data_IF_421352767557
#
_entry.id   IF_421352767557
#
_cell.length_a   1.000
_cell.length_b   1.000
_cell.length_c   1.000
_cell.angle_alpha   90.00
_cell.angle_beta   90.00
_cell.angle_gamma   90.00
#
_symmetry.space_group_name_H-M   'P 1'
#
loop_
_entity.id
_entity.type
_entity.pdbx_description
1 polymer ?
#
# COMPACT_ATOMS: atom_id res chain seq x y z
N UNK A 1 1.62 -21.01 -25.20
CA UNK A 1 2.16 -21.60 -24.57
C UNK A 1 3.30 -21.68 -24.16
N UNK A 2 3.29 -20.56 -23.53
CA UNK A 2 4.70 -20.50 -22.70
C UNK A 2 4.25 -19.31 -21.71
N UNK A 3 4.08 -20.37 -20.40
CA UNK A 3 3.66 -19.91 -18.84
C UNK A 3 4.10 -20.87 -18.36
N UNK A 4 5.10 -20.88 -17.35
CA UNK A 4 4.85 -21.21 -16.33
C UNK A 4 6.51 -21.48 -15.76
N UNK A 5 7.08 -20.83 -14.77
CA UNK A 5 8.22 -20.66 -14.67
C UNK A 5 9.50 -19.44 -14.04
N UNK A 6 8.45 -18.81 -12.73
CA UNK A 6 8.96 -17.96 -12.09
C UNK A 6 9.67 -17.90 -10.80
N UNK A 7 8.86 -18.20 -10.34
CA UNK A 7 9.37 -18.94 -8.57
C UNK A 7 10.36 -18.30 -8.33
N UNK A 8 11.22 -19.51 -8.87
CA UNK A 8 12.80 -19.28 -8.50
C UNK A 8 13.40 -18.60 -9.64
N UNK A 9 13.40 -17.85 -10.44
CA UNK A 9 13.65 -16.64 -11.53
C UNK A 9 13.58 -15.27 -10.69
N UNK A 10 12.36 -15.00 -9.62
CA UNK A 10 12.43 -14.00 -9.14
C UNK A 10 13.36 -14.25 -8.24
N UNK A 11 13.66 -15.20 -7.38
CA UNK A 11 14.33 -15.33 -6.30
C UNK A 11 15.87 -15.19 -6.83
N UNK A 12 16.44 -15.08 -7.98
CA UNK A 12 17.55 -15.46 -8.63
C UNK A 12 17.76 -14.13 -9.39
N UNK A 13 16.84 -13.43 -9.74
CA UNK A 13 17.23 -12.06 -10.17
C UNK A 13 17.51 -11.25 -9.51
N UNK A 14 18.97 -10.27 -9.65
CA UNK A 14 19.39 -9.34 -8.88
C UNK A 14 18.39 -8.40 -9.26
N UNK A 15 17.51 -7.68 -8.36
CA UNK A 15 16.76 -6.60 -8.58
C UNK A 15 17.75 -5.31 -9.21
N UNK A 16 18.16 -5.81 -10.65
CA UNK A 16 18.30 -4.26 -11.33
C UNK A 16 17.41 -3.42 -10.91
N UNK A 17 16.91 -3.21 -10.67
CA UNK A 17 15.79 -1.70 -9.87
C UNK A 17 16.74 -1.42 -8.48
N UNK A 18 17.72 -0.65 -8.47
CA UNK A 18 18.13 0.05 -7.52
C UNK A 18 16.84 1.07 -7.28
N UNK A 19 16.27 0.18 -5.83
CA UNK A 19 15.48 1.50 -5.15
C UNK A 19 16.53 2.71 -5.52
N UNK A 20 16.42 3.20 -6.33
CA UNK A 20 16.66 4.89 -5.96
C UNK A 20 16.02 5.30 -5.38
N UNK A 21 15.91 5.96 -4.34
CA UNK A 21 15.05 6.61 -3.00
C UNK A 21 14.96 7.80 -4.32
N UNK A 22 13.76 7.71 -5.08
CA UNK A 22 13.39 8.66 -5.79
C UNK A 22 13.21 9.92 -4.83
N UNK A 23 14.05 10.53 -4.57
CA UNK A 23 13.79 11.91 -4.34
C UNK A 23 13.47 13.21 -5.59
N UNK A 24 12.20 13.18 -5.94
CA UNK A 24 12.69 14.22 -6.88
C UNK A 24 12.80 15.79 -6.38
N UNK A 25 13.71 15.98 -7.76
CA UNK A 25 14.57 16.98 -7.44
C UNK A 25 13.40 18.50 -8.22
N UNK A 26 13.15 19.30 -7.01
CA UNK A 26 12.34 20.21 -7.63
C UNK A 26 12.93 21.37 -8.93
N UNK A 27 13.10 21.73 -10.18
CA UNK A 27 12.98 22.38 -11.22
C UNK A 27 13.19 23.79 -10.79
N UNK A 28 12.85 24.11 -9.64
CA UNK A 28 12.56 25.87 -8.87
C UNK A 28 13.94 25.89 -8.40
N UNK A 29 14.28 24.78 -7.44
CA UNK A 29 15.36 25.15 -6.48
C UNK A 29 16.34 23.94 -6.84
N UNK A 30 16.58 23.34 -7.70
CA UNK A 30 17.58 22.23 -7.71
C UNK A 30 17.55 21.38 -6.65
N UNK A 31 17.02 21.23 -6.36
CA UNK A 31 16.98 20.43 -4.53
C UNK A 31 16.11 18.99 -4.64
N UNK A 32 16.62 18.08 -3.80
CA UNK A 32 16.07 16.91 -3.84
C UNK A 32 14.47 17.28 -2.76
N UNK A 33 13.31 17.17 -3.39
CA UNK A 33 12.17 17.27 -2.31
C UNK A 33 12.30 16.80 -0.87
N UNK A 34 13.34 15.48 -0.75
CA UNK A 34 13.26 15.37 1.01
C UNK A 34 14.27 16.16 1.64
N UNK A 35 14.66 17.09 0.86
CA UNK A 35 15.85 17.43 1.74
C UNK A 35 15.45 19.37 1.18
N UNK A 36 14.66 19.71 1.40
CA UNK A 36 14.30 21.08 1.24
C UNK A 36 14.96 21.85 2.77
N UNK A 37 16.47 22.22 2.87
CA UNK A 37 16.81 22.44 4.52
C UNK A 37 16.22 23.62 4.35
N UNK A 38 15.40 23.80 5.66
CA UNK A 38 14.88 24.91 6.42
C UNK A 38 15.71 25.16 8.08
N UNK A 39 17.33 24.79 7.74
CA UNK A 39 17.64 24.96 8.83
C UNK A 39 17.25 25.98 10.29
N UNK A 40 16.76 25.07 11.16
CA UNK A 40 16.40 25.70 12.40
C UNK A 40 17.02 25.14 13.10
N UNK A 41 17.92 26.06 13.93
CA UNK A 41 18.92 25.33 14.81
C UNK A 41 17.90 24.90 16.13
N UNK A 42 18.20 24.05 16.56
CA UNK A 42 17.58 23.56 18.09
C UNK A 42 18.75 23.16 18.68
N UNK A 43 18.91 23.53 20.26
CA UNK A 43 19.94 22.99 21.14
C UNK A 43 19.91 21.83 21.56
N UNK A 44 20.53 20.89 21.68
CA UNK A 44 20.35 19.35 22.53
C UNK A 44 19.76 19.55 24.27
N UNK A 45 18.67 19.05 24.16
CA UNK A 45 18.81 18.42 25.67
C UNK A 45 18.99 17.07 25.96
N UNK A 46 20.04 17.23 27.10
CA UNK A 46 20.27 15.41 27.66
C UNK A 46 19.20 14.83 28.62
N UNK A 47 19.32 13.56 27.80
CA UNK A 47 18.32 12.86 28.81
C UNK A 47 19.28 12.44 29.76
N UNK A 48 18.29 12.13 31.05
CA UNK A 48 18.68 11.64 32.34
C UNK A 48 17.80 10.56 32.36
N UNK A 49 18.94 9.46 32.51
CA UNK A 49 18.67 7.67 32.93
C UNK A 49 18.09 8.07 33.99
N UNK A 50 16.66 7.30 34.28
CA UNK A 50 15.92 6.02 35.51
C UNK A 50 16.04 4.88 35.17
N UNK A 51 16.64 4.02 35.79
CA UNK A 51 16.48 2.26 36.34
C UNK A 51 15.15 2.51 37.07
N UNK A 52 14.06 1.30 37.06
CA UNK A 52 13.41 0.78 37.64
C UNK A 52 13.20 -0.86 37.43
N UNK A 53 13.68 -1.32 38.50
CA UNK A 53 14.06 -2.53 38.98
C UNK A 53 12.87 -3.63 38.92
N UNK A 54 12.28 -4.07 38.45
CA UNK A 54 12.15 -6.02 38.58
C UNK A 54 10.63 -5.85 39.55
N UNK A 55 9.75 -6.52 39.55
CA UNK A 55 9.15 -7.60 40.30
C UNK A 55 8.43 -8.39 39.13
N UNK A 56 8.14 -10.06 39.22
CA UNK A 56 7.34 -11.17 38.85
C UNK A 56 6.80 -11.65 40.36
N UNK A 57 5.40 -11.88 40.27
CA UNK A 57 4.98 -13.38 41.03
C UNK A 57 4.90 -14.59 39.92
N UNK A 58 5.20 -15.53 39.73
CA UNK A 58 4.91 -16.34 39.65
C UNK A 58 3.17 -17.32 39.67
N UNK A 59 2.36 -17.77 39.27
CA UNK A 59 1.20 -18.57 39.53
C UNK A 59 1.09 -19.67 38.83
N UNK A 60 1.28 -21.22 39.37
CA UNK A 60 0.89 -22.21 38.54
C UNK A 60 -0.55 -22.63 39.12
N UNK A 61 -1.39 -23.19 38.22
CA UNK A 61 -2.36 -23.82 38.69
C UNK A 61 -2.76 -25.42 38.76
N UNK A 62 -2.79 -25.98 40.03
CA UNK A 62 -3.20 -27.56 39.82
C UNK A 62 -3.66 -27.59 38.76
N UNK A 63 -4.04 -29.01 38.86
CA UNK A 63 -5.06 -29.78 38.10
C UNK A 63 -6.08 -30.41 38.83
N UNK A 64 -7.04 -30.83 38.66
CA UNK A 64 -7.85 -31.76 39.48
C UNK A 64 -7.97 -32.84 38.06
N UNK A 65 -8.01 -34.24 38.14
CA UNK A 65 -8.73 -35.44 37.75
C UNK A 65 -9.85 -35.83 37.91
N UNK A 66 -10.69 -36.11 36.69
CA UNK A 66 -11.46 -36.84 36.60
C UNK A 66 -11.61 -37.87 35.38
N UNK A 67 -11.85 -39.19 35.44
CA UNK A 67 -11.99 -40.14 35.02
C UNK A 67 -13.40 -40.20 34.03
N UNK A 68 -13.46 -40.70 33.13
CA UNK A 68 -14.97 -40.91 32.44
C UNK A 68 -14.25 -41.63 30.87
N UNK A 69 -14.77 -42.84 31.25
CA UNK A 69 -14.22 -43.72 29.52
C UNK A 69 -15.75 -43.73 28.75
N UNK A 70 -15.65 -43.34 27.64
CA UNK A 70 -16.13 -44.14 26.43
C UNK A 70 -15.66 -44.40 25.03
N UNK A 71 -15.35 -45.59 24.84
CA UNK A 71 -15.00 -46.58 23.94
C UNK A 71 -16.32 -46.21 22.86
N UNK A 72 -15.59 -45.52 21.30
CA UNK A 72 -15.62 -45.50 20.23
C UNK A 72 -14.57 -45.16 19.78
N UNK A 73 -14.44 -46.84 18.91
CA UNK A 73 -13.34 -46.96 17.77
C UNK A 73 -13.87 -45.92 16.36
N UNK A 74 -13.16 -44.71 16.13
CA UNK A 74 -12.83 -44.64 14.82
C UNK A 74 -12.35 -45.72 14.01
N UNK A 75 -12.81 -45.43 12.65
CA UNK A 75 -12.36 -45.78 11.96
C UNK A 75 -10.90 -45.35 11.47
N UNK A 76 -9.73 -46.49 11.68
CA UNK A 76 -8.39 -45.90 11.42
C UNK A 76 -8.08 -45.38 9.70
N UNK A 77 -8.03 -44.04 10.02
CA UNK A 77 -7.58 -43.53 8.33
C UNK A 77 -6.38 -43.47 8.78
N UNK A 78 -5.80 -45.28 7.94
CA UNK A 78 -4.51 -44.79 7.61
C UNK A 78 -4.03 -43.53 6.91
N UNK A 79 -3.31 -42.75 7.73
CA UNK A 79 -2.06 -41.93 7.34
C UNK A 79 -1.16 -42.45 6.31
N UNK A 80 -1.37 -41.55 5.23
CA UNK A 80 -0.09 -41.83 4.02
C UNK A 80 1.09 -41.69 4.86
N UNK A 81 1.87 -43.28 4.73
CA UNK A 81 3.31 -43.43 5.27
C UNK A 81 3.88 -42.35 4.50
N UNK A 82 5.13 -42.01 5.25
CA UNK A 82 5.86 -40.26 4.79
C UNK A 82 6.97 -41.79 4.28
N UNK A 83 7.57 -41.53 2.93
CA UNK A 83 8.63 -41.97 2.41
C UNK A 83 9.50 -40.76 2.37
N UNK A 84 10.76 -41.07 3.04
CA UNK A 84 11.83 -40.27 4.02
C UNK A 84 12.73 -40.34 2.65
N UNK A 85 12.71 -39.10 1.78
CA UNK A 85 13.70 -38.67 0.71
C UNK A 85 13.64 -39.72 -0.56
N UNK A 86 12.76 -38.71 -1.67
CA UNK A 86 12.51 -38.59 -3.29
C UNK A 86 13.73 -37.45 -3.65
N UNK A 87 14.60 -38.11 -4.20
CA UNK A 87 15.67 -37.35 -4.90
C UNK A 87 14.81 -37.03 -5.92
N UNK A 88 14.17 -36.07 -6.61
CA UNK A 88 13.87 -35.19 -7.59
C UNK A 88 14.55 -34.98 -8.93
N UNK A 89 14.74 -35.95 -9.78
CA UNK A 89 15.80 -35.65 -10.44
C UNK A 89 15.18 -34.96 -12.13
N UNK A 90 15.81 -34.12 -12.44
CA UNK A 90 15.50 -33.37 -13.32
C UNK A 90 14.25 -33.60 -14.68
N UNK A 91 13.18 -33.26 -14.18
CA UNK A 91 12.26 -32.23 -15.54
C UNK A 91 12.76 -30.91 -15.28
N UNK A 92 13.42 -31.14 -16.67
CA UNK A 92 13.86 -29.65 -17.71
C UNK A 92 12.95 -28.67 -17.80
N UNK A 93 12.91 -27.61 -16.98
CA UNK A 93 11.44 -27.09 -16.90
C UNK A 93 11.44 -26.21 -18.37
N UNK A 94 10.35 -25.67 -18.85
CA UNK A 94 10.67 -25.10 -20.40
C UNK A 94 10.97 -23.89 -20.29
N UNK A 95 11.84 -23.46 -19.19
CA UNK A 95 13.19 -22.04 -19.42
C UNK A 95 14.75 -23.17 -19.29
N UNK A 96 14.30 -24.05 -19.96
CA UNK A 96 16.09 -24.82 -20.19
C UNK A 96 16.67 -24.93 -18.90
N UNK A 97 16.00 -24.48 -17.48
CA UNK A 97 16.91 -24.61 -16.28
C UNK A 97 16.97 -26.05 -15.19
N UNK A 98 17.59 -26.79 -15.44
CA UNK A 98 17.67 -28.25 -14.30
C UNK A 98 17.60 -27.68 -12.65
N UNK A 99 16.71 -27.79 -12.21
CA UNK A 99 16.37 -27.54 -10.91
C UNK A 99 16.13 -29.30 -9.94
N UNK A 100 17.21 -29.98 -9.74
CA UNK A 100 17.21 -31.17 -9.21
C UNK A 100 17.44 -30.48 -7.63
N UNK A 101 17.17 -31.24 -6.81
CA UNK A 101 17.39 -31.69 -5.39
C UNK A 101 16.56 -32.64 -4.40
N UNK A 102 16.77 -32.45 -2.89
CA UNK A 102 15.52 -33.60 -2.46
C UNK A 102 14.10 -33.34 -1.68
N UNK A 103 13.23 -33.78 -1.79
CA UNK A 103 12.17 -33.86 -1.58
C UNK A 103 12.37 -34.63 -0.37
N UNK A 104 11.60 -34.05 0.54
CA UNK A 104 10.94 -35.20 1.84
C UNK A 104 9.47 -34.38 2.42
N UNK A 105 8.42 -35.55 2.09
CA UNK A 105 7.46 -35.56 2.03
C UNK A 105 6.74 -36.78 1.63
N UNK A 106 5.11 -36.64 1.34
CA UNK A 106 4.16 -37.19 0.95
C UNK A 106 4.44 -37.55 -0.55
N UNK A 107 4.64 -38.61 -1.37
CA UNK A 107 4.80 -38.73 -2.96
C UNK A 107 3.36 -39.96 -3.39
N UNK A 108 2.95 -40.03 -4.17
CA UNK A 108 2.09 -40.62 -5.03
C UNK A 108 2.40 -40.33 -6.33
N UNK A 109 2.33 -41.50 -7.26
CA UNK A 109 2.18 -41.82 -8.61
C UNK A 109 4.05 -41.08 -8.87
N UNK A 110 5.13 -41.39 -8.21
CA UNK A 110 6.48 -40.53 -8.15
C UNK A 110 6.19 -39.00 -8.65
N UNK A 111 5.31 -38.23 -8.06
CA UNK A 111 4.57 -36.87 -7.51
C UNK A 111 4.82 -36.80 -6.81
N UNK A 112 5.31 -35.17 -6.11
CA UNK A 112 4.96 -34.70 -4.79
C UNK A 112 3.72 -34.22 -4.78
N UNK A 113 3.04 -34.50 -3.77
CA UNK A 113 1.65 -34.41 -2.96
C UNK A 113 1.58 -34.26 -1.77
N UNK A 114 0.78 -33.32 -1.30
CA UNK A 114 0.34 -32.87 0.17
C UNK A 114 1.34 -32.11 1.04
N UNK A 115 1.38 -32.39 2.00
CA UNK A 115 2.66 -31.47 3.14
C UNK A 115 4.14 -31.86 2.63
N UNK A 116 5.06 -31.17 2.17
CA UNK A 116 6.38 -31.70 2.35
C UNK A 116 7.45 -30.54 1.96
N UNK A 117 8.47 -30.63 1.71
CA UNK A 117 9.50 -29.54 2.11
C UNK A 117 10.50 -30.13 0.59
N UNK A 118 11.02 -29.43 0.03
CA UNK A 118 11.70 -29.29 -1.15
C UNK A 118 13.48 -28.79 -1.15
N UNK A 119 14.55 -29.29 -1.20
CA UNK A 119 15.82 -28.55 -0.95
C UNK A 119 16.29 -28.49 -1.99
N UNK A 120 16.67 -28.10 -3.55
CA UNK A 120 16.89 -27.56 -4.17
C UNK A 120 18.57 -27.79 -4.10
N UNK A 121 19.01 -28.18 -5.28
CA UNK A 121 20.52 -27.95 -5.51
C UNK A 121 21.63 -27.19 -5.61
N UNK A 122 20.44 -25.77 -5.72
CA UNK A 122 20.78 -24.36 -5.83
C UNK A 122 20.63 -23.62 -4.45
N UNK A 123 20.66 -24.06 -3.54
CA UNK A 123 20.21 -23.81 -1.86
C UNK A 123 18.86 -23.28 -1.83
N UNK A 124 17.82 -23.03 -2.84
CA UNK A 124 15.96 -22.42 -2.24
C UNK A 124 15.81 -23.96 -1.72
N UNK A 125 15.16 -23.22 -1.15
CA UNK A 125 14.21 -24.03 0.39
C UNK A 125 12.46 -24.29 -0.17
N UNK A 126 11.56 -24.73 -0.51
CA UNK A 126 10.36 -24.72 -0.53
C UNK A 126 9.44 -25.27 0.23
N UNK A 127 9.19 -24.86 1.19
CA UNK A 127 8.02 -26.09 1.95
C UNK A 127 6.81 -25.59 2.05
N UNK A 128 5.86 -26.89 1.98
CA UNK A 128 4.14 -25.87 1.75
C UNK A 128 3.26 -27.69 1.42
N UNK A 129 2.15 -27.53 0.90
CA UNK A 129 1.47 -27.65 -0.18
C UNK A 129 1.71 -28.90 -1.37
N UNK A 130 1.73 -29.49 -1.79
CA UNK A 130 2.13 -29.98 -3.30
C UNK A 130 1.41 -30.52 -3.90
N UNK A 131 0.84 -30.78 -4.85
CA UNK A 131 -0.57 -31.41 -6.01
C UNK A 131 0.12 -31.52 -6.97
N UNK A 132 0.34 -33.17 -7.62
CA UNK A 132 0.73 -33.18 -8.95
C UNK A 132 2.72 -32.87 -9.09
N UNK A 133 3.52 -32.27 -8.42
CA UNK A 133 4.79 -31.78 -8.15
C UNK A 133 4.74 -30.14 -8.37
N UNK A 134 3.32 -29.60 -7.82
CA UNK A 134 3.51 -28.21 -7.74
C UNK A 134 2.96 -27.84 -6.64
N UNK A 135 3.81 -26.53 -6.14
CA UNK A 135 2.96 -25.91 -5.03
C UNK A 135 1.51 -25.11 -4.38
N UNK A 136 0.62 -25.74 -3.57
CA UNK A 136 -0.41 -25.08 -4.05
C UNK A 136 -1.10 -24.78 -2.68
N UNK A 137 -1.66 -23.83 -2.39
CA UNK A 137 -2.25 -22.98 -1.17
C UNK A 137 -0.67 -22.39 -0.23
N UNK A 138 -0.47 -23.01 1.07
CA UNK A 138 0.00 -21.54 2.02
C UNK A 138 1.24 -22.74 2.24
N UNK A 139 2.57 -21.80 1.72
CA UNK A 139 3.48 -22.33 1.85
C UNK A 139 4.92 -21.11 2.00
N UNK A 140 6.14 -21.81 1.80
CA UNK A 140 7.17 -20.56 1.75
C UNK A 140 8.59 -21.35 0.85
N UNK A 141 9.23 -20.07 0.53
CA UNK A 141 10.23 -20.31 -0.52
C UNK A 141 11.16 -19.54 -0.14
N UNK A 142 12.41 -19.70 -0.07
CA UNK A 142 13.62 -19.19 0.96
C UNK A 142 14.65 -19.64 -0.24
N UNK A 143 15.47 -18.51 -0.78
CA UNK A 143 16.16 -18.70 -1.84
C UNK A 143 17.53 -18.59 -1.05
N UNK A 144 18.59 -19.14 -1.85
CA UNK A 144 19.87 -19.50 -1.11
C UNK A 144 20.55 -17.87 -0.66
N UNK A 145 20.22 -16.92 -1.20
CA UNK A 145 20.66 -15.08 -0.95
C UNK A 145 19.83 -15.14 0.33
N UNK A 146 18.46 -15.75 0.93
CA UNK A 146 18.38 -15.36 2.00
C UNK A 146 16.44 -14.81 1.87
N UNK A 147 16.24 -14.43 0.51
CA UNK A 147 15.60 -13.68 -0.30
C UNK A 147 14.19 -15.00 0.59
N UNK A 148 13.47 -14.74 1.29
CA UNK A 148 11.96 -15.87 1.20
C UNK A 148 10.72 -14.92 1.06
N UNK A 149 9.80 -15.84 0.14
CA UNK A 149 8.43 -15.48 0.65
C UNK A 149 7.85 -16.36 1.31
N UNK A 150 6.75 -15.69 1.76
CA UNK A 150 5.82 -16.65 2.57
C UNK A 150 4.12 -16.23 2.48
N UNK A 151 3.55 -17.22 1.69
CA UNK A 151 1.99 -16.74 1.44
C UNK A 151 1.19 -18.17 0.34
N UNK A 152 0.64 -17.09 -0.21
CA UNK A 152 -0.33 -18.22 -0.99
C UNK A 152 0.44 -18.46 -2.38
N UNK A 153 -0.04 -19.87 -2.45
CA UNK A 153 0.45 -20.30 -4.00
C UNK A 153 -0.36 -21.45 -4.88
N UNK A 154 0.04 -20.77 -6.55
CA UNK A 154 -1.08 -21.64 -6.97
C UNK A 154 0.17 -21.94 -8.34
N UNK A 155 -0.09 -23.28 -8.34
CA UNK A 155 0.74 -24.25 -9.36
C UNK A 155 2.42 -23.82 -9.83
N UNK A 156 3.07 -23.81 -8.27
CA UNK A 156 3.97 -22.82 -8.16
C UNK A 156 4.31 -21.77 -8.33
N UNK A 157 3.23 -20.60 -8.72
CA UNK A 157 3.60 -19.16 -8.84
C UNK A 157 2.35 -18.84 -7.49
N UNK A 158 3.58 -17.38 -6.68
CA UNK A 158 2.66 -16.40 -5.85
C UNK A 158 1.43 -16.23 -6.32
N UNK A 159 0.34 -16.83 -5.74
CA UNK A 159 -0.73 -16.23 -6.56
C UNK A 159 -1.66 -16.13 -5.09
N UNK A 160 -2.47 -15.18 -5.01
CA UNK A 160 -3.53 -14.90 -3.15
C UNK A 160 -2.21 -13.63 -2.67
N UNK A 161 -2.42 -13.79 -1.21
CA UNK A 161 -1.97 -13.11 -0.18
C UNK A 161 -0.69 -13.55 0.37
N UNK A 162 0.73 -12.51 0.16
CA UNK A 162 2.24 -13.31 0.70
C UNK A 162 2.98 -12.24 1.02
N UNK A 163 4.36 -12.20 1.18
CA UNK A 163 5.14 -11.37 2.71
C UNK A 163 6.31 -11.70 1.50
N UNK A 164 6.87 -10.87 1.14
CA UNK A 164 8.43 -11.13 -0.34
C UNK A 164 9.31 -10.42 0.92
N UNK A 165 9.98 -10.78 1.58
CA UNK A 165 10.99 -10.46 2.45
C UNK A 165 12.44 -10.45 1.55
N UNK A 166 13.10 -9.05 0.97
CA UNK A 166 14.00 -9.15 0.26
C UNK A 166 15.50 -9.55 1.01
N UNK A 167 16.78 -9.84 -0.08
CA UNK A 167 17.60 -10.17 0.67
C UNK A 167 18.34 -8.81 1.31
N UNK A 168 18.17 -7.38 0.87
CA UNK A 168 19.07 -6.10 0.72
C UNK A 168 18.42 -5.69 2.18
N UNK A 169 17.08 -5.96 2.60
CA UNK A 169 16.52 -5.70 3.85
C UNK A 169 15.18 -4.79 3.08
N UNK A 170 13.85 -4.94 3.45
CA UNK A 170 12.72 -4.10 2.86
C UNK A 170 12.11 -5.54 2.81
N UNK A 171 10.59 -5.49 2.23
CA UNK A 171 9.63 -6.54 1.98
C UNK A 171 7.86 -5.89 1.29
N UNK A 172 7.75 -6.96 0.81
CA UNK A 172 6.38 -6.49 0.03
C UNK A 172 5.37 -7.30 0.93
N UNK A 173 4.50 -7.03 0.93
CA UNK A 173 2.99 -7.55 1.86
C UNK A 173 2.05 -7.26 0.76
N UNK A 174 1.56 -7.89 0.12
CA UNK A 174 0.09 -7.85 -0.17
C UNK A 174 -0.53 -9.16 -1.02
N UNK A 175 -0.87 -8.14 -2.09
CA UNK A 175 -1.75 -9.60 -3.24
C UNK A 175 -0.45 -9.93 -4.65
N UNK A 176 -0.46 -11.18 -5.14
CA UNK A 176 0.13 -11.83 -5.65
C UNK A 176 -0.75 -12.36 -7.11
N UNK A 177 -0.16 -12.40 -8.50
CA UNK A 177 -0.87 -13.27 -9.21
C UNK A 177 0.25 -13.56 -10.37
N UNK A 178 0.18 -14.72 -10.15
CA UNK A 178 1.57 -15.30 -11.73
C UNK A 178 2.57 -14.86 -11.09
N UNK A 179 2.92 -14.87 -10.06
CA UNK A 179 4.40 -14.33 -9.42
C UNK A 179 4.58 -12.79 -9.41
N UNK A 180 3.43 -12.09 -9.85
CA UNK A 180 3.54 -10.66 -10.44
C UNK A 180 3.08 -9.87 -8.67
N UNK A 181 3.35 -8.59 -8.21
CA UNK A 181 2.55 -8.04 -7.70
C UNK A 181 1.43 -7.48 -8.13
N UNK A 182 0.18 -7.63 -8.16
CA UNK A 182 -1.11 -7.41 -8.15
C UNK A 182 -2.21 -7.31 -7.69
N UNK A 183 -2.89 -6.05 -7.53
CA UNK A 183 -3.55 -5.88 -6.52
C UNK A 183 -3.18 -4.79 -5.22
N UNK A 184 -3.33 -4.93 -4.32
CA UNK A 184 -2.71 -3.90 -3.21
C UNK A 184 -1.93 -4.21 -2.56
N UNK A 185 -0.76 -3.82 -2.04
CA UNK A 185 -0.02 -3.84 -1.62
C UNK A 185 1.08 -3.04 -0.35
N UNK A 186 1.94 -3.50 0.53
CA UNK A 186 3.09 -2.59 1.54
C UNK A 186 3.99 -2.56 1.03
N UNK A 187 5.08 -1.94 0.14
CA UNK A 187 6.27 -1.55 -0.07
C UNK A 187 6.97 -1.19 1.22
N UNK A 188 7.65 -2.18 2.15
CA UNK A 188 8.84 -1.22 3.09
C UNK A 188 9.65 -1.73 2.60
N UNK A 189 10.47 -0.41 2.51
CA UNK A 189 12.00 -0.45 2.29
C UNK A 189 12.61 -0.26 3.37
N UNK A 190 14.55 -0.87 2.75
CA UNK A 190 15.14 -0.83 3.77
C UNK A 190 15.29 0.60 4.96
N UNK A 191 14.91 1.31 4.73
CA UNK A 191 15.38 2.55 5.79
C UNK A 191 13.74 2.36 6.71
N UNK A 192 13.10 1.60 6.66
CA UNK A 192 11.62 1.36 7.17
C UNK A 192 10.66 2.68 6.62
N UNK A 193 11.21 3.57 5.52
CA UNK A 193 10.02 4.14 4.82
C UNK A 193 9.10 3.10 3.98
N UNK A 194 7.50 3.30 3.48
CA UNK A 194 6.77 2.62 3.27
C UNK A 194 5.49 3.03 2.07
N UNK A 195 5.58 2.23 0.77
CA UNK A 195 4.91 2.31 -0.24
C UNK A 195 3.40 1.81 0.15
N UNK A 196 2.44 2.26 0.05
CA UNK A 196 1.13 1.94 0.20
C UNK A 196 0.42 2.37 -1.10
N UNK A 197 0.39 0.89 -2.40
CA UNK A 197 -0.40 1.14 -3.48
C UNK A 197 -1.16 -0.06 -3.81
N UNK A 198 -1.93 0.62 -4.90
CA UNK A 198 -2.08 -0.91 -5.92
C UNK A 198 -1.01 -0.95 -7.15
N UNK A 199 -0.89 -2.28 -7.32
CA UNK A 199 -0.09 -2.78 -8.21
C UNK A 199 -0.93 -3.86 -9.58
N UNK A 200 -0.26 -3.16 -10.63
CA UNK A 200 -0.14 -4.55 -11.71
C UNK A 200 0.34 -4.58 -12.24
N UNK A 201 0.19 -6.03 -12.57
CA UNK A 201 1.98 -6.87 -13.09
C UNK A 201 2.88 -6.25 -12.58
N UNK A 202 3.31 -6.39 -11.34
CA UNK A 202 4.28 -5.91 -10.77
C UNK A 202 4.85 -4.66 -10.53
N UNK A 203 3.87 -3.82 -10.71
CA UNK A 203 4.40 -2.45 -11.02
C UNK A 203 3.10 -1.37 -10.56
N UNK A 204 3.76 -0.29 -9.44
CA UNK A 204 2.56 0.28 -8.91
C UNK A 204 1.69 1.43 -9.88
N UNK A 205 0.75 1.25 -9.33
CA UNK A 205 -0.60 1.49 -10.25
C UNK A 205 -1.55 2.13 -9.81
N UNK A 206 -2.07 3.10 -9.74
CA UNK A 206 -2.94 3.48 -9.06
C UNK A 206 -3.05 4.69 -7.87
N UNK A 207 -3.86 4.71 -7.29
CA UNK A 207 -3.83 5.51 -5.47
C UNK A 207 -2.75 5.06 -4.99
N UNK A 208 -1.82 5.77 -4.77
CA UNK A 208 -0.72 5.44 -3.32
C UNK A 208 -0.47 6.36 -2.19
N UNK A 209 0.11 6.10 -1.08
CA UNK A 209 0.11 6.84 0.02
C UNK A 209 1.89 6.19 0.33
N UNK A 210 2.98 7.23 0.27
CA UNK A 210 4.04 7.08 1.07
C UNK A 210 4.57 7.39 2.05
N UNK A 211 4.74 6.78 3.32
CA UNK A 211 4.90 7.44 4.14
C UNK A 211 6.64 7.31 4.53
N UNK A 212 7.11 7.97 5.09
CA UNK A 212 8.76 8.25 5.22
C UNK A 212 8.49 8.21 6.74
N UNK A 213 10.30 7.37 6.90
CA UNK A 213 10.80 6.90 8.29
C UNK A 213 10.60 8.52 9.23
N UNK A 214 10.27 9.48 8.89
CA UNK A 214 10.26 10.45 9.98
C UNK A 214 8.73 11.13 10.46
N UNK A 215 7.90 10.91 9.90
CA UNK A 215 6.44 11.06 9.24
C UNK A 215 5.75 11.79 8.69
N UNK A 216 6.90 12.24 7.63
CA UNK A 216 6.36 12.63 6.42
C UNK A 216 5.40 11.48 5.97
N UNK A 217 4.64 12.07 5.03
CA UNK A 217 3.62 11.45 3.73
C UNK A 217 3.19 11.88 2.86
N UNK A 218 3.15 11.50 1.73
CA UNK A 218 2.48 11.68 0.60
C UNK A 218 1.47 11.01 -0.05
N UNK A 219 0.18 11.64 -0.83
CA UNK A 219 -0.64 10.88 -1.08
C UNK A 219 -0.67 11.34 -2.52
N UNK A 220 -0.80 10.34 -3.70
CA UNK A 220 -1.32 11.32 -5.50
C UNK A 220 -1.45 9.84 -6.37
N UNK A 221 -0.92 10.06 -7.45
CA UNK A 221 -1.51 8.87 -7.88
C UNK A 221 0.33 8.18 -8.99
N UNK A 222 -0.06 6.72 -8.59
CA UNK A 222 1.34 6.38 -9.61
C UNK A 222 0.74 5.50 -10.98
N UNK A 223 1.49 5.72 -11.78
CA UNK A 223 1.09 5.45 -13.53
C UNK A 223 2.54 4.49 -13.77
N UNK A 224 2.30 3.17 -13.71
CA UNK A 224 3.42 2.51 -13.93
C UNK A 224 4.67 2.37 -13.21
N UNK A 225 4.79 2.10 -12.28
CA UNK A 225 5.91 2.71 -10.84
C UNK A 225 5.86 4.60 -10.82
N UNK A 226 5.82 5.09 -12.12
CA UNK A 226 6.17 6.65 -11.73
C UNK A 226 4.86 7.65 -11.44
N UNK A 227 5.51 8.45 -10.67
CA UNK A 227 4.69 9.82 -9.76
C UNK A 227 4.31 10.41 -10.91
N UNK A 228 2.21 10.51 -10.89
CA UNK A 228 1.59 11.02 -12.24
C UNK A 228 0.56 11.82 -11.51
N UNK A 229 0.39 13.12 -12.03
CA UNK A 229 -0.90 14.03 -11.50
C UNK A 229 -0.56 14.76 -10.42
N UNK A 230 -1.35 14.79 -9.68
CA UNK A 230 -1.91 15.67 -8.44
C UNK A 230 -1.10 14.55 -7.20
N UNK A 231 -0.53 15.45 -6.47
CA UNK A 231 -0.40 15.20 -5.22
C UNK A 231 -0.43 15.87 -3.88
N UNK A 232 -0.64 15.25 -3.03
CA UNK A 232 -0.51 16.45 -1.48
C UNK A 232 0.69 15.79 -0.58
N UNK A 233 1.55 16.37 0.02
CA UNK A 233 2.34 15.97 0.75
C UNK A 233 2.65 16.69 1.90
N UNK A 234 2.57 16.14 3.16
CA UNK A 234 3.01 16.64 4.43
C UNK A 234 4.13 16.07 4.74
N UNK A 235 5.27 17.23 5.26
CA UNK A 235 6.19 17.39 5.73
C UNK A 235 6.82 17.15 7.06
N UNK A 236 7.61 17.08 7.69
CA UNK A 236 7.88 16.37 9.73
C UNK A 236 6.96 17.98 10.12
N UNK A 237 6.96 19.35 9.64
CA UNK A 237 6.41 19.93 10.11
C UNK A 237 4.56 20.17 10.21
N UNK A 238 4.19 19.06 9.18
CA UNK A 238 3.24 18.77 9.25
C UNK A 238 2.25 20.04 7.92
N UNK A 239 2.72 20.61 8.01
CA UNK A 239 2.42 21.69 6.41
C UNK A 239 2.07 20.61 5.11
N UNK A 240 0.86 21.16 5.02
CA UNK A 240 0.74 20.28 3.62
C UNK A 240 0.72 21.59 2.41
N UNK A 241 1.22 20.67 1.51
CA UNK A 241 1.47 21.10 0.14
C UNK A 241 1.68 19.97 -1.34
N UNK A 242 0.78 20.92 -1.73
CA UNK A 242 0.58 20.57 -3.21
C UNK A 242 1.81 20.37 -4.07
N UNK A 243 1.79 19.55 -5.10
CA UNK A 243 2.96 18.93 -5.98
C UNK A 243 2.10 18.24 -7.51
N UNK A 244 2.42 18.90 -8.30
CA UNK A 244 2.18 18.14 -9.69
C UNK A 244 3.15 17.99 -10.53
N UNK A 245 3.30 16.28 -10.39
CA UNK A 245 3.93 15.46 -11.24
C UNK A 245 3.33 14.96 -12.81
N UNK A 246 4.79 14.91 -13.36
CA UNK A 246 4.92 14.30 -15.08
C UNK A 246 5.54 13.56 -14.99
N UNK A 247 5.83 12.15 -15.02
CA UNK A 247 6.84 11.28 -15.32
C UNK A 247 7.72 11.08 -14.34
N UNK A 248 7.25 11.23 -12.95
CA UNK A 248 8.06 11.83 -11.64
C UNK A 248 8.54 12.62 -11.18
N UNK A 249 8.83 14.09 -12.46
CA UNK A 249 9.54 15.32 -12.08
C UNK A 249 8.31 15.90 -11.39
N UNK A 250 8.36 16.70 -10.26
CA UNK A 250 7.69 17.81 -9.96
C UNK A 250 7.99 18.79 -10.99
N UNK A 251 6.83 19.07 -11.79
CA UNK A 251 6.32 20.41 -12.20
C UNK A 251 5.99 21.46 -11.59
N UNK A 252 5.33 21.74 -10.82
CA UNK A 252 4.81 22.43 -9.65
C UNK A 252 4.73 22.45 -8.44
N UNK A 253 4.54 23.10 -7.60
CA UNK A 253 4.81 23.40 -5.79
C UNK A 253 3.84 23.83 -5.46
N UNK A 254 3.37 24.32 -4.42
CA UNK A 254 2.31 25.01 -3.94
C UNK A 254 2.18 25.03 -2.56
N UNK A 255 2.58 26.19 -1.68
CA UNK A 255 2.51 25.94 0.14
C UNK A 255 1.03 26.37 0.07
N UNK A 256 0.44 24.95 0.54
CA UNK A 256 -1.24 25.47 0.98
C UNK A 256 -1.73 25.42 2.19
N UNK A 257 -0.51 26.24 2.93
CA UNK A 257 -0.77 27.28 4.15
C UNK A 257 -1.32 28.53 3.64
N UNK A 258 -0.42 28.52 2.58
CA UNK A 258 -0.52 30.16 2.24
C UNK A 258 -2.18 30.59 1.13
N UNK A 259 -2.60 31.77 2.21
CA UNK A 259 -3.94 32.12 1.86
C UNK A 259 -3.72 32.81 0.13
N UNK A 260 -2.81 33.31 -0.02
CA UNK A 260 -3.02 33.58 -1.56
C UNK A 260 -1.83 33.45 -2.24
N UNK A 261 -1.28 32.88 -3.67
CA UNK A 261 -0.58 32.88 -4.60
C UNK A 261 -0.23 34.81 -4.59
N UNK A 262 0.44 35.82 -4.62
CA UNK A 262 0.96 37.01 -5.21
C UNK A 262 0.64 37.07 -6.39
N UNK A 263 -0.28 38.08 -7.12
CA UNK A 263 0.00 38.31 -8.47
C UNK A 263 -0.47 37.06 -9.87
N UNK A 264 -1.30 36.12 -9.29
CA UNK A 264 -1.85 35.22 -10.32
C UNK A 264 -2.84 35.27 -11.25
N UNK A 265 -3.61 36.37 -11.01
CA UNK A 265 -4.31 36.83 -11.32
C UNK A 265 -4.56 38.25 -11.35
N UNK A 266 -5.02 38.75 -13.34
CA UNK A 266 -5.25 40.55 -12.87
C UNK A 266 -6.04 40.90 -12.66
N UNK A 267 -7.54 40.57 -12.62
CA UNK A 267 -9.08 40.34 -12.18
C UNK A 267 -9.00 40.50 -10.76
N UNK A 268 -9.30 41.38 -10.21
CA UNK A 268 -10.17 40.95 -8.68
C UNK A 268 -11.05 42.11 -8.30
N UNK A 269 -12.10 41.04 -7.77
CA UNK A 269 -13.23 42.41 -7.03
C UNK A 269 -13.49 41.45 -5.90
N UNK A 270 -14.04 42.61 -5.16
CA UNK A 270 -15.12 42.16 -3.80
C UNK A 270 -16.07 42.18 -3.73
N UNK A 271 -16.85 41.56 -3.28
CA UNK A 271 -18.34 41.93 -3.25
C UNK A 271 -19.24 42.36 -2.30
N UNK A 272 -20.30 42.81 -2.17
CA UNK A 272 -20.78 43.44 -0.85
C UNK A 272 -21.36 42.74 -0.02
N UNK A 273 -21.18 40.88 -0.27
CA UNK A 273 -21.59 39.83 0.86
C UNK A 273 -19.98 39.76 1.48
N UNK A 274 -18.85 40.17 0.97
CA UNK A 274 -17.41 40.06 1.00
C UNK A 274 -16.96 38.93 0.78
N UNK A 275 -17.59 38.33 -0.61
CA UNK A 275 -16.93 36.78 -1.41
C UNK A 275 -15.87 37.95 -1.93
N UNK A 276 -14.54 37.57 -2.46
CA UNK A 276 -13.59 37.82 -3.17
C UNK A 276 -13.05 37.40 -3.96
N UNK A 277 -12.92 37.48 -5.33
CA UNK A 277 -12.72 37.07 -6.39
C UNK A 277 -11.19 37.47 -7.14
N UNK A 278 -10.28 36.30 -7.74
CA UNK A 278 -9.31 36.85 -8.66
C UNK A 278 -9.49 36.00 -9.72
N UNK A 279 -9.37 36.67 -11.11
CA UNK A 279 -9.31 35.60 -12.49
C UNK A 279 -10.78 35.34 -12.99
N UNK A 280 -10.97 34.67 -13.48
CA UNK A 280 -12.38 34.59 -14.28
C UNK A 280 -13.27 33.22 -13.65
N UNK A 281 -13.78 33.44 -12.88
CA UNK A 281 -14.76 32.77 -12.00
C UNK A 281 -16.17 32.67 -12.95
N UNK A 282 -16.66 32.83 -14.05
CA UNK A 282 -17.19 32.54 -15.04
C UNK A 282 -16.99 31.27 -15.63
N UNK A 283 -15.80 31.61 -16.44
CA UNK A 283 -14.94 30.79 -17.33
C UNK A 283 -13.96 30.33 -17.45
N UNK A 284 -13.18 29.62 -16.56
CA UNK A 284 -11.90 30.27 -16.77
C UNK A 284 -10.81 29.63 -15.68
N UNK A 285 -10.30 30.32 -15.40
CA UNK A 285 -9.36 29.88 -14.17
C UNK A 285 -9.32 30.90 -13.08
N UNK A 286 -9.48 30.27 -11.94
CA UNK A 286 -9.45 31.90 -10.69
C UNK A 286 -9.74 31.35 -8.79
N UNK A 287 -9.45 32.35 -8.48
CA UNK A 287 -9.85 31.59 -6.96
C UNK A 287 -11.15 32.28 -6.55
N UNK A 288 -11.72 32.18 -5.43
CA UNK A 288 -12.40 32.67 -4.70
C UNK A 288 -12.40 32.43 -3.13
N UNK A 289 -12.46 33.15 -2.12
CA UNK A 289 -12.47 33.82 -0.75
C UNK A 289 -14.57 33.68 -0.48
N UNK A 290 -14.77 32.28 0.08
CA UNK A 290 -15.88 32.90 0.83
C UNK A 290 -16.47 33.32 2.15
N UNK A 291 -17.29 34.23 2.16
CA UNK A 291 -17.54 34.84 3.40
C UNK A 291 -17.54 33.71 4.72
N UNK A 292 -17.79 32.39 4.14
CA UNK A 292 -18.13 31.17 5.47
C UNK A 292 -17.01 30.82 5.54
N UNK A 293 -15.70 31.19 4.96
CA UNK A 293 -14.22 31.30 5.57
C UNK A 293 -13.43 29.83 4.40
N UNK A 294 -14.32 29.17 3.47
CA UNK A 294 -13.68 28.91 2.28
C UNK A 294 -13.12 29.30 1.19
N UNK A 295 -12.10 28.40 0.63
CA UNK A 295 -11.22 29.50 -0.58
C UNK A 295 -11.14 28.09 -1.36
N UNK A 296 -12.13 28.15 -3.11
CA UNK A 296 -11.56 27.40 -4.07
C UNK A 296 -10.32 28.29 -4.88
N UNK A 297 -9.79 27.46 -5.34
CA UNK A 297 -8.79 27.80 -6.34
C UNK A 297 -8.79 26.95 -7.92
N UNK A 298 -9.32 27.36 -8.76
CA UNK A 298 -9.34 26.11 -9.76
C UNK A 298 -10.14 26.74 -11.41
N UNK A 299 -10.65 25.38 -11.92
CA UNK A 299 -11.26 25.86 -13.17
C UNK A 299 -12.68 26.37 -12.59
N UNK A 300 -13.37 26.58 -13.60
CA UNK A 300 -14.83 27.27 -13.49
C UNK A 300 -15.18 27.29 -14.62
N UNK A 301 -16.60 27.11 -14.91
CA UNK A 301 -17.31 27.06 -16.07
C UNK A 301 -18.73 26.98 -15.32
N UNK A 302 -19.99 28.31 -15.99
CA UNK A 302 -21.36 28.96 -15.54
C UNK A 302 -20.90 29.17 -14.21
N UNK A 303 -19.83 29.94 -13.79
CA UNK A 303 -19.82 30.22 -12.27
C UNK A 303 -19.83 29.26 -10.95
N UNK A 304 -19.69 27.96 -11.70
CA UNK A 304 -19.47 26.89 -10.75
C UNK A 304 -18.12 26.17 -10.53
N UNK A 305 -17.45 25.60 -9.72
CA UNK A 305 -16.49 24.42 -9.55
C UNK A 305 -16.42 23.93 -10.90
N UNK A 306 -15.07 23.96 -11.62
CA UNK A 306 -15.44 22.76 -12.98
C UNK A 306 -14.01 22.07 -13.09
N UNK A 307 -13.66 20.98 -13.52
CA UNK A 307 -12.35 20.69 -14.08
C UNK A 307 -11.34 20.40 -12.82
N UNK A 308 -10.14 20.50 -12.91
CA UNK A 308 -9.63 20.47 -11.92
C UNK A 308 -9.30 22.06 -10.65
N UNK A 309 -9.48 21.55 -9.61
CA UNK A 309 -9.57 22.62 -8.29
C UNK A 309 -8.86 21.51 -7.30
N UNK A 310 -8.58 23.22 -6.34
CA UNK A 310 -8.13 23.19 -4.61
C UNK A 310 -9.32 23.49 -3.58
N UNK A 311 -10.10 23.10 -2.91
CA UNK A 311 -11.17 23.42 -1.69
C UNK A 311 -9.99 23.21 -0.64
N UNK A 312 -10.08 24.98 -0.19
CA UNK A 312 -9.54 24.60 1.69
C UNK A 312 -11.22 25.21 2.57
N UNK A 313 -11.21 24.44 3.53
CA UNK A 313 -12.22 24.42 4.58
C UNK A 313 -11.89 25.11 5.11
N UNK A 314 -12.89 26.12 5.68
CA UNK A 314 -12.77 26.88 6.77
C UNK A 314 -12.15 26.04 8.09
N UNK A 315 -12.39 24.48 8.52
CA UNK A 315 -11.80 23.57 9.20
C UNK A 315 -10.38 23.02 9.27
N UNK A 316 -9.73 23.78 7.90
CA UNK A 316 -8.64 22.96 7.75
C UNK A 316 -8.57 21.86 6.92
N UNK A 317 -9.89 21.53 6.41
CA UNK A 317 -9.38 19.73 5.45
C UNK A 317 -9.25 20.67 3.96
N UNK A 318 -8.57 19.74 3.10
CA UNK A 318 -8.48 20.06 1.83
C UNK A 318 -9.04 19.24 0.93
N UNK A 319 -9.67 19.25 -0.29
CA UNK A 319 -9.99 18.72 -1.28
C UNK A 319 -9.20 19.22 -2.56
N UNK A 320 -8.52 18.36 -3.49
CA UNK A 320 -7.54 18.66 -4.83
C UNK A 320 -8.66 17.55 -5.67
N UNK A 321 -8.87 18.12 -6.50
CA UNK A 321 -9.06 17.18 -7.51
C UNK A 321 -10.04 17.55 -8.69
N UNK A 322 -11.30 16.59 -9.20
CA UNK A 322 -11.83 17.18 -10.06
C UNK A 322 -13.27 17.27 -9.99
N UNK A 323 -13.62 18.38 -10.40
CA UNK A 323 -14.98 19.24 -9.87
C UNK A 323 -16.05 18.82 -11.27
N UNK A 324 -17.08 18.72 -11.14
CA UNK A 324 -18.65 19.36 -11.77
C UNK A 324 -19.84 19.67 -11.26
N UNK A 325 -19.79 21.07 -12.05
CA UNK A 325 -21.26 21.46 -11.36
C UNK A 325 -21.43 21.81 -10.05
N UNK A 326 -19.99 22.49 -9.54
CA UNK A 326 -19.80 22.82 -8.25
C UNK A 326 -19.56 21.36 -7.30
N UNK A 327 -19.79 20.23 -7.39
CA UNK A 327 -19.67 19.15 -7.03
C UNK A 327 -18.10 18.36 -7.28
N UNK A 328 -17.85 17.61 -6.15
CA UNK A 328 -16.27 16.90 -6.14
C UNK A 328 -16.94 15.49 -7.37
N UNK A 329 -16.41 15.65 -8.27
CA UNK A 329 -16.36 14.70 -9.42
C UNK A 329 -15.31 14.24 -10.23
N UNK A 330 -15.33 12.80 -10.42
CA UNK A 330 -14.11 12.72 -10.79
C UNK A 330 -12.93 11.51 -10.41
N UNK A 331 -11.56 12.13 -10.47
CA UNK A 331 -10.63 11.62 -9.00
C UNK A 331 -10.49 12.66 -8.46
N UNK A 332 -9.78 12.46 -7.18
CA UNK A 332 -9.50 13.45 -6.05
C UNK A 332 -9.03 12.86 -4.93
N UNK A 333 -8.20 13.96 -4.16
CA UNK A 333 -7.77 13.73 -2.65
C UNK A 333 -8.42 14.41 -2.03
N UNK A 334 -8.75 14.19 -0.92
CA UNK A 334 -9.26 14.58 0.76
C UNK A 334 -8.75 14.28 1.87
N UNK A 335 -8.33 15.29 2.19
CA UNK A 335 -7.44 15.80 3.80
C UNK A 335 -8.03 16.24 4.62
N UNK A 336 -8.44 15.27 5.99
CA UNK A 336 -9.15 15.99 7.10
C UNK A 336 -8.11 15.94 8.39
N UNK A 337 -8.24 17.51 8.28
CA UNK A 337 -6.95 18.19 8.96
C UNK A 337 -7.46 17.63 10.40
N UNK A 338 -8.64 17.56 11.03
CA UNK A 338 -8.66 17.25 12.59
C UNK A 338 -8.32 16.15 12.71
N UNK A 339 -8.06 14.84 12.10
CA UNK A 339 -7.71 13.55 12.29
C UNK A 339 -6.29 12.68 11.38
N UNK A 340 -5.71 13.85 10.71
CA UNK A 340 -4.96 13.48 9.30
C UNK A 340 -5.22 12.70 8.43
N UNK A 341 -6.32 12.40 8.63
CA UNK A 341 -6.92 10.97 7.80
C UNK A 341 -6.48 11.43 6.27
N UNK A 342 -6.59 10.76 5.78
CA UNK A 342 -6.89 10.55 3.57
C UNK A 342 -7.93 10.09 3.07
N UNK A 343 -8.40 10.83 2.05
CA UNK A 343 -9.10 9.32 1.33
C UNK A 343 -8.11 9.94 -0.16
N UNK A 344 -8.08 9.27 -0.91
CA UNK A 344 -7.91 9.22 -2.38
C UNK A 344 -8.19 7.69 -3.27
N UNK A 345 -9.12 8.72 -4.32
CA UNK A 345 -9.70 7.86 -4.72
C UNK A 345 -11.27 8.52 -5.70
N UNK A 346 -12.07 7.82 -6.26
CA UNK A 346 -13.03 8.44 -7.42
C UNK A 346 -14.52 9.07 -6.46
N UNK A 347 -14.43 10.34 -6.55
CA UNK A 347 -16.00 10.54 -6.07
C UNK A 347 -17.25 10.79 -7.44
N UNK A 348 -18.10 10.98 -6.68
CA UNK A 348 -19.09 11.28 -7.58
C UNK A 348 -20.33 12.04 -7.19
N UNK A 349 -20.73 13.65 -7.69
CA UNK A 349 -21.86 14.27 -6.63
C UNK A 349 -21.54 14.50 -5.28
N UNK A 350 -20.32 14.58 -5.14
CA UNK A 350 -19.67 15.30 -3.88
C UNK A 350 -19.44 14.23 -3.18
N UNK A 351 -19.93 12.81 -2.85
CA UNK A 351 -19.30 11.81 -1.87
C UNK A 351 -18.31 10.76 -2.90
N UNK A 352 -17.57 9.52 -2.16
CA UNK A 352 -16.41 8.92 -2.62
C UNK A 352 -17.27 7.56 -3.10
N UNK A 353 -16.58 7.03 -3.69
CA UNK A 353 -17.52 6.03 -5.11
C UNK A 353 -16.49 5.10 -5.78
N UNK A 354 -16.79 4.63 -6.20
CA UNK A 354 -15.95 3.35 -7.27
C UNK A 354 -14.64 2.53 -6.22
N UNK A 355 -13.46 3.21 -6.73
CA UNK A 355 -12.44 2.42 -6.42
C UNK A 355 -11.61 3.87 -5.28
N UNK A 356 -11.51 3.85 -4.31
CA UNK A 356 -10.49 4.51 -3.11
C UNK A 356 -10.10 3.82 -2.25
N UNK A 357 -8.52 4.47 -1.61
CA UNK A 357 -7.96 4.14 -0.50
C UNK A 357 -8.45 5.26 0.92
N UNK A 358 -8.72 5.17 1.70
CA UNK A 358 -8.59 5.73 3.10
C UNK A 358 -7.79 5.26 4.07
N UNK A 359 -7.05 6.40 4.63
CA UNK A 359 -6.20 6.38 5.39
C UNK A 359 -6.14 6.67 7.09
N UNK A 360 -6.50 6.08 7.82
CA UNK A 360 -6.31 6.49 9.10
C UNK A 360 -5.29 6.43 10.03
N UNK A 361 -4.86 7.71 9.78
CA UNK A 361 -3.39 8.07 9.90
C UNK A 361 -2.77 7.79 11.48
N UNK A 362 -3.49 8.13 12.24
CA UNK A 362 -3.31 7.93 13.81
C UNK A 362 -3.32 6.03 14.09
N UNK A 363 -3.96 5.23 13.68
CA UNK A 363 -3.83 4.12 13.61
C UNK A 363 -2.68 3.61 12.68
N UNK A 364 -2.59 3.88 11.80
CA UNK A 364 -1.61 3.46 10.68
C UNK A 364 -2.56 2.48 9.84
N UNK A 365 -3.91 2.12 10.43
CA UNK A 365 -4.79 1.74 9.25
C UNK A 365 -5.49 1.85 7.76
N UNK A 366 -5.19 1.07 6.92
CA UNK A 366 -5.64 1.67 5.65
C UNK A 366 -6.89 0.77 5.11
N UNK A 367 -7.66 1.49 4.29
CA UNK A 367 -9.11 0.42 3.38
C UNK A 367 -8.55 0.88 2.06
N UNK A 368 -8.54 0.03 1.29
CA UNK A 368 -8.66 0.19 -0.16
C UNK A 368 -9.45 -0.89 -0.51
N UNK A 369 -10.49 -0.48 -1.32
CA UNK A 369 -11.54 -0.95 -2.13
C UNK A 369 -12.83 -0.42 -2.68
N UNK A 370 -13.90 -0.70 -2.51
CA UNK A 370 -14.83 -0.29 -3.53
C UNK A 370 -15.47 0.51 -1.88
N UNK A 371 -16.18 2.03 -2.71
CA UNK A 371 -17.05 3.31 -1.82
C UNK A 371 -18.22 3.17 -2.59
N UNK A 372 -19.16 3.46 -1.74
CA UNK A 372 -20.59 3.88 -2.19
C UNK A 372 -20.86 4.35 -1.66
N UNK A 373 -21.65 5.58 -1.87
CA UNK A 373 -22.26 6.72 -0.85
C UNK A 373 -21.51 7.38 0.13
N UNK A 374 -19.82 7.64 0.02
CA UNK A 374 -19.00 8.05 1.05
C UNK A 374 -18.83 6.77 2.07
N UNK A 375 -19.00 5.51 1.99
CA UNK A 375 -19.23 3.92 2.60
C UNK A 375 -18.40 2.63 1.62
N UNK A 376 -17.98 1.98 2.58
CA UNK A 376 -16.98 1.03 2.12
C UNK A 376 -17.84 -0.08 1.68
N UNK A 377 -17.63 -0.50 0.70
CA UNK A 377 -18.66 -1.61 -0.11
C UNK A 377 -18.16 -2.04 -1.16
N UNK A 378 -18.68 -3.28 -1.08
CA UNK A 378 -18.72 -4.63 -2.29
C UNK A 378 -17.02 -4.85 -1.79
N UNK A 379 -15.76 -5.20 -2.88
CA UNK A 379 -14.93 -5.72 -2.94
C UNK A 379 -13.81 -4.90 -2.34
N UNK A 380 -13.18 -5.44 -0.75
CA UNK A 380 -11.98 -4.58 0.08
C UNK A 380 -11.18 -4.87 0.72
N UNK A 381 -10.18 -4.29 1.18
CA UNK A 381 -8.86 -5.17 1.69
C UNK A 381 -8.73 -3.97 2.69
N UNK A 382 -9.50 -4.28 4.50
CA UNK A 382 -8.49 -3.38 5.58
C UNK A 382 -6.66 -4.07 5.49
N UNK A 383 -6.34 -2.96 6.00
CA UNK A 383 -5.00 -3.32 6.03
C UNK A 383 -4.67 -2.79 7.17
N UNK A 384 -4.05 -3.37 8.38
CA UNK A 384 -3.82 -2.88 9.37
C UNK A 384 -2.00 -2.80 10.10
N UNK A 385 -2.40 -1.72 10.71
CA UNK A 385 -0.52 -1.33 10.96
C UNK A 385 0.16 -2.61 11.45
N UNK A 386 0.08 -3.84 12.11
CA UNK A 386 0.94 -4.86 12.68
C UNK A 386 1.00 -5.61 11.36
N UNK A 387 0.85 -4.97 9.72
CA UNK A 387 0.57 -5.93 8.82
C UNK A 387 -0.41 -7.62 8.66
N UNK A 388 -1.54 -7.40 9.34
CA UNK A 388 -2.86 -8.20 9.37
C UNK A 388 -3.12 -7.55 8.05
N UNK A 389 -4.14 -8.22 6.98
CA UNK A 389 -5.36 -7.43 6.34
C UNK A 389 -6.34 -8.70 6.90
N UNK A 390 -7.33 -7.75 6.54
CA UNK A 390 -8.75 -8.69 6.07
C UNK A 390 -9.60 -8.12 4.93
N UNK A 391 -9.75 -9.37 4.23
CA UNK A 391 -9.81 -8.83 2.67
C UNK A 391 -11.70 -9.73 2.32
N UNK A 392 -12.68 -9.07 2.13
CA UNK A 392 -13.75 -9.24 2.05
C UNK A 392 -14.60 -8.58 1.09
N UNK A 393 -16.04 -8.97 1.50
CA UNK A 393 -16.92 -7.62 0.92
C UNK A 393 -17.41 -7.30 2.26
N UNK A 394 -17.62 -5.96 1.74
CA UNK A 394 -18.17 -4.67 3.00
C UNK A 394 -19.69 -4.46 2.27
N UNK A 395 -20.52 -4.07 3.27
CA UNK A 395 -21.89 -3.41 2.91
C UNK A 395 -21.81 -2.17 3.69
N UNK A 396 -21.63 -1.00 3.76
CA UNK A 396 -21.71 0.08 4.69
C UNK A 396 -21.40 0.26 6.14
N UNK A 397 -19.60 0.55 5.54
CA UNK A 397 -18.57 0.44 6.42
C UNK A 397 -18.31 -1.65 7.72
N UNK A 398 -19.13 -1.99 7.08
CA UNK A 398 -19.07 -3.59 7.72
C UNK A 398 -18.47 -4.32 6.55
N UNK A 399 -17.35 -5.43 7.27
CA UNK A 399 -17.38 -6.84 6.49
C UNK A 399 -18.56 -7.46 6.76
N UNK A 400 -19.27 -7.98 5.62
CA UNK A 400 -19.72 -8.74 5.68
C UNK A 400 -19.87 -10.62 5.08
N UNK A 401 -18.95 -10.71 4.31
CA UNK A 401 -17.86 -12.02 4.23
C UNK A 401 -16.82 -11.60 3.95
N UNK A 402 -15.56 -12.18 4.89
CA UNK A 402 -14.50 -12.48 4.99
C UNK A 402 -13.93 -13.69 3.36
N UNK A 403 -12.80 -13.43 2.77
CA UNK A 403 -12.33 -14.00 1.96
C UNK A 403 -11.32 -14.43 2.31
#
# INVERSE_FOLDING_TARGET
MKKIHYIILLLLMPLALGAQSISPTCRTCGKKIALCPYKGKHPAKQSQSRQHRSNKPSCRPSTPHSNYGSTHQRPSSQQPQVESRLYVTNKRFEDGTDRAGYYTGYVKDGMRQGEGTTKFDNGTVAVGNWEHDRMNGKGTATASNGQKYEGEFKDSNFDGFGTLTYEKGGKYIGTWKDDKKDGYGIEVYPDGSELRSTFKDGHADGFYMYVQKGGGYRIGKNEGDKLEGHSLYFGDDGKPMYALFKDDKCVETTDLTATSRPGTYSYKHTYDDGTYVEGNITNGKGLCKYPSGGIYEGEWKDSKHHGFGIYRFKNGDIYIGEWNEGKKDGTGIYFYKSSNDAYAGNWREGKKCYNGTYLWYESGNAYVGQWSNDRMSDLGTMYHRNSKCTRGRWANDKLVEKL
#
